data_IF_350308329384
#
_entry.id   IF_350308329384
#
_cell.length_a   1.000
_cell.length_b   1.000
_cell.length_c   1.000
_cell.angle_alpha   90.00
_cell.angle_beta   90.00
_cell.angle_gamma   90.00
#
_symmetry.space_group_name_H-M   'P 1'
#
loop_
_entity.id
_entity.type
_entity.pdbx_description
1 polymer ?
#
# COMPACT_ATOMS: atom_id res chain seq x y z
N UNK A 1 11.32 -23.97 -0.51
CA UNK A 1 9.59 -24.13 -0.16
C UNK A 1 9.72 -23.52 1.52
N UNK A 2 11.34 -23.98 2.09
CA UNK A 2 11.62 -23.16 3.14
C UNK A 2 10.83 -21.05 3.44
N UNK A 3 11.53 -20.42 2.60
CA UNK A 3 11.34 -19.39 1.69
C UNK A 3 9.55 -19.01 1.76
N UNK A 4 8.96 -20.06 1.13
CA UNK A 4 7.54 -19.79 0.90
C UNK A 4 6.91 -19.90 2.12
N UNK A 5 7.09 -20.84 2.88
CA UNK A 5 6.41 -21.08 4.29
C UNK A 5 6.79 -19.74 4.87
N UNK A 6 8.31 -19.19 5.37
CA UNK A 6 8.49 -18.45 6.10
C UNK A 6 7.88 -16.99 5.61
N UNK A 7 7.62 -16.30 4.67
CA UNK A 7 7.27 -15.61 3.78
C UNK A 7 5.68 -15.53 3.93
N UNK A 8 4.61 -16.78 4.42
CA UNK A 8 3.57 -17.11 4.33
C UNK A 8 3.04 -16.33 5.98
N UNK A 9 3.97 -17.28 7.22
CA UNK A 9 3.86 -17.02 8.13
C UNK A 9 4.18 -15.81 8.55
N UNK A 10 5.08 -15.09 7.86
CA UNK A 10 5.34 -13.13 8.28
C UNK A 10 3.99 -12.74 8.34
N UNK A 11 3.60 -12.70 6.79
CA UNK A 11 2.56 -12.16 5.83
C UNK A 11 0.79 -12.40 7.30
N UNK A 12 0.34 -13.54 7.82
CA UNK A 12 -0.40 -13.76 8.41
C UNK A 12 0.08 -13.18 9.82
N UNK A 13 1.05 -13.32 10.27
CA UNK A 13 1.73 -12.61 11.68
C UNK A 13 1.04 -10.73 11.74
N UNK A 14 1.68 -10.32 10.58
CA UNK A 14 1.82 -9.33 10.88
C UNK A 14 0.16 -8.81 10.22
N UNK A 15 -0.85 -9.41 9.86
CA UNK A 15 -1.92 -9.08 9.44
C UNK A 15 -2.78 -8.90 10.72
N UNK A 16 -2.50 -10.47 11.47
CA UNK A 16 -2.85 -10.80 13.03
C UNK A 16 -2.59 -9.54 14.30
N UNK A 17 -1.36 -8.80 13.39
CA UNK A 17 -1.18 -8.03 14.68
C UNK A 17 -1.98 -6.47 14.42
N UNK A 18 -2.11 -6.27 13.44
CA UNK A 18 -3.36 -5.22 12.64
C UNK A 18 -4.77 -5.65 12.81
N UNK A 19 -5.34 -6.68 12.86
CA UNK A 19 -6.74 -6.91 13.15
C UNK A 19 -6.82 -6.69 14.71
N UNK A 20 -5.55 -6.75 15.41
CA UNK A 20 -6.04 -6.43 16.91
C UNK A 20 -5.89 -4.88 16.94
N UNK A 21 -5.38 -3.96 16.30
CA UNK A 21 -5.62 -2.67 16.62
C UNK A 21 -6.45 -1.83 15.97
N UNK A 22 -7.09 -2.31 15.07
CA UNK A 22 -8.16 -1.56 14.25
C UNK A 22 -9.33 -1.97 13.66
N UNK A 23 -10.56 -1.32 13.87
CA UNK A 23 -11.52 -1.89 14.19
C UNK A 23 -12.58 -0.60 13.28
N UNK A 24 -12.10 -0.15 12.77
CA UNK A 24 -12.90 1.35 12.01
C UNK A 24 -12.37 2.19 11.03
N UNK A 25 -11.08 1.37 10.34
CA UNK A 25 -10.44 1.84 9.43
C UNK A 25 -10.14 1.03 7.63
N UNK A 26 -9.86 1.56 7.26
CA UNK A 26 -9.83 0.56 6.03
C UNK A 26 -8.22 0.39 5.57
N UNK A 27 -7.88 -0.88 4.89
CA UNK A 27 -6.92 -1.68 4.89
C UNK A 27 -6.33 -1.36 3.42
N UNK A 28 -4.38 -0.57 3.63
CA UNK A 28 -4.30 -0.36 2.35
C UNK A 28 -3.60 -1.47 1.98
N UNK A 29 -3.75 -2.45 0.98
CA UNK A 29 -2.68 -3.54 0.82
C UNK A 29 -1.77 -3.16 -0.26
N UNK A 30 -0.48 -3.30 -0.31
CA UNK A 30 0.67 -3.44 -0.81
C UNK A 30 1.35 -4.86 -1.75
N UNK A 31 1.23 -4.60 -3.07
CA UNK A 31 2.02 -5.71 -3.41
C UNK A 31 3.28 -5.10 -4.53
N UNK A 32 4.28 -5.81 -4.63
CA UNK A 32 5.76 -5.19 -5.11
C UNK A 32 6.34 -6.36 -5.88
N UNK A 33 6.42 -5.82 -6.97
CA UNK A 33 6.98 -6.78 -7.65
C UNK A 33 8.79 -6.01 -7.91
N UNK A 34 9.66 -6.90 -8.98
CA UNK A 34 10.80 -6.29 -9.36
C UNK A 34 10.59 -4.78 -9.67
N UNK A 35 9.73 -4.45 -10.59
CA UNK A 35 9.85 -3.16 -11.37
C UNK A 35 8.71 -2.58 -10.72
N UNK A 36 7.25 -2.81 -10.20
CA UNK A 36 6.42 -2.60 -10.38
C UNK A 36 6.05 -2.00 -8.96
N UNK A 37 4.97 -1.69 -8.25
CA UNK A 37 4.53 -1.12 -6.58
C UNK A 37 3.04 -0.84 -7.04
N UNK A 38 2.35 -1.75 -6.46
CA UNK A 38 0.88 -1.38 -6.69
C UNK A 38 0.25 -1.38 -5.28
N UNK A 39 -1.09 -1.00 -5.02
CA UNK A 39 -1.48 -0.53 -3.59
C UNK A 39 -3.11 -0.77 -4.12
N UNK A 40 -3.56 -0.84 -3.06
CA UNK A 40 -5.37 -1.12 -2.68
C UNK A 40 -6.07 -0.80 -1.51
N UNK A 41 -6.89 0.26 -1.53
CA UNK A 41 -7.69 0.80 -0.20
C UNK A 41 -8.47 -0.67 -0.02
N UNK A 42 -8.86 -1.41 0.50
CA UNK A 42 -9.89 -2.52 1.19
C UNK A 42 -10.62 -1.71 2.19
N UNK A 43 -11.91 -1.89 1.12
CA UNK A 43 -13.14 -2.32 2.90
C UNK A 43 -13.16 -3.58 3.46
N UNK A 44 -12.45 -4.53 4.26
CA UNK A 44 -12.38 -5.26 4.78
C UNK A 44 -13.96 -6.07 5.21
N UNK A 45 -14.70 -5.21 5.62
CA UNK A 45 -16.13 -5.18 6.30
C UNK A 45 -17.01 -5.99 4.98
N UNK A 46 -16.96 -4.77 3.65
CA UNK A 46 -17.77 -4.93 2.73
C UNK A 46 -17.16 -5.75 1.32
N UNK A 47 -15.87 -6.59 1.87
CA UNK A 47 -15.09 -7.18 1.21
C UNK A 47 -14.69 -6.82 -1.01
N UNK A 48 -14.95 -5.06 -0.53
CA UNK A 48 -14.62 -4.33 -1.28
C UNK A 48 -13.42 -3.19 -1.66
N UNK A 49 -12.90 -3.29 -2.93
CA UNK A 49 -11.98 -2.72 -3.00
C UNK A 49 -12.17 -1.62 -3.40
N UNK A 50 -11.60 -0.09 -2.90
CA UNK A 50 -12.07 1.31 -2.99
C UNK A 50 -11.03 1.95 -3.92
N UNK A 51 -10.26 1.94 -3.80
CA UNK A 51 -9.41 2.94 -4.71
C UNK A 51 -8.37 1.75 -4.84
N UNK A 52 -7.79 1.79 -6.31
CA UNK A 52 -6.23 0.83 -6.43
C UNK A 52 -5.05 1.94 -7.29
N UNK A 53 -3.89 1.39 -6.98
CA UNK A 53 -2.98 2.23 -8.30
C UNK A 53 -2.06 1.28 -8.37
N UNK A 54 -1.30 1.64 -9.23
CA UNK A 54 -0.43 1.01 -9.90
C UNK A 54 0.76 1.64 -10.11
N UNK A 55 1.93 1.58 -10.47
CA UNK A 55 3.15 2.55 -10.46
C UNK A 55 3.31 2.15 -12.33
N UNK A 56 2.82 0.91 -12.87
CA UNK A 56 2.73 0.53 -14.38
C UNK A 56 1.49 1.11 -15.24
N UNK A 57 0.73 2.58 -14.34
CA UNK A 57 -0.21 3.06 -14.98
C UNK A 57 0.33 4.07 -16.04
N UNK A 58 -0.09 4.30 -16.99
CA UNK A 58 0.58 5.22 -17.97
C UNK A 58 0.87 6.74 -17.59
N UNK A 59 0.47 7.14 -17.05
CA UNK A 59 0.71 8.51 -16.15
C UNK A 59 2.22 8.79 -14.85
N UNK A 60 2.29 7.50 -14.53
CA UNK A 60 3.53 6.77 -13.83
C UNK A 60 4.71 6.42 -15.16
N UNK A 61 4.26 5.29 -15.95
CA UNK A 61 5.17 4.78 -16.85
C UNK A 61 6.01 5.74 -17.89
N UNK A 62 4.77 6.77 -18.13
CA UNK A 62 5.55 7.87 -19.39
C UNK A 62 6.73 8.36 -18.53
N UNK A 63 6.65 8.50 -17.20
CA UNK A 63 7.98 10.11 -17.02
C UNK A 63 9.36 9.11 -16.51
N UNK A 64 9.42 7.62 -16.99
CA UNK A 64 10.81 7.23 -16.62
C UNK A 64 11.77 7.73 -16.04
N UNK A 65 11.05 7.73 -14.79
CA UNK A 65 12.05 8.01 -13.54
C UNK A 65 12.10 6.63 -12.69
N UNK A 66 13.30 6.66 -11.61
CA UNK A 66 13.89 5.56 -10.69
C UNK A 66 12.85 4.97 -10.07
N UNK A 67 13.19 4.10 -9.84
CA UNK A 67 12.12 2.49 -8.71
C UNK A 67 11.28 3.65 -7.47
N UNK A 68 12.39 4.42 -6.57
CA UNK A 68 11.70 5.07 -5.73
C UNK A 68 10.95 6.27 -5.63
N UNK A 69 11.33 7.29 -7.16
CA UNK A 69 10.70 8.27 -7.27
C UNK A 69 9.03 7.99 -7.67
N UNK A 70 9.07 6.25 -8.73
CA UNK A 70 8.18 5.98 -9.11
C UNK A 70 7.06 5.46 -7.91
N UNK A 71 7.79 5.39 -6.60
CA UNK A 71 7.03 4.52 -5.34
C UNK A 71 6.17 6.21 -5.32
N UNK A 72 6.99 7.47 -5.32
CA UNK A 72 6.93 8.54 -4.33
C UNK A 72 5.42 8.77 -5.53
N UNK A 73 5.74 9.00 -6.62
CA UNK A 73 4.51 9.20 -7.77
C UNK A 73 3.40 8.50 -7.29
N UNK A 74 3.58 6.77 -7.27
CA UNK A 74 2.07 6.07 -6.73
C UNK A 74 1.72 6.67 -5.42
N UNK A 75 2.63 6.81 -4.14
CA UNK A 75 1.61 7.20 -3.34
C UNK A 75 0.50 8.49 -3.52
N UNK A 76 1.41 9.37 -4.13
CA UNK A 76 0.43 10.64 -4.60
C UNK A 76 -0.94 10.67 -5.25
N UNK A 77 -0.76 9.76 -6.20
CA UNK A 77 -1.69 9.55 -6.93
C UNK A 77 -3.00 8.89 -5.87
N UNK A 78 -2.29 7.92 -5.34
CA UNK A 78 -3.41 6.81 -4.65
C UNK A 78 -4.29 7.73 -3.42
N UNK A 79 -3.03 8.97 -2.54
CA UNK A 79 -3.89 9.49 -1.73
C UNK A 79 -4.75 10.56 -2.43
N UNK A 80 -4.55 10.92 -3.92
CA UNK A 80 -5.18 12.27 -4.10
C UNK A 80 -6.77 11.52 -4.51
N UNK A 81 -6.53 9.90 -5.16
CA UNK A 81 -8.20 9.24 -5.27
C UNK A 81 -8.61 8.77 -4.01
N UNK A 82 -7.75 8.60 -2.79
CA UNK A 82 -8.26 7.97 -1.62
C UNK A 82 -9.46 9.82 -1.43
N UNK A 83 -8.74 11.10 -1.27
CA UNK A 83 -9.30 12.19 -0.76
C UNK A 83 -10.83 12.13 -1.59
N UNK A 84 -10.59 11.80 -3.12
CA UNK A 84 -12.16 12.03 -3.82
C UNK A 84 -13.10 11.20 -3.53
N UNK A 85 -12.55 10.04 -2.65
CA UNK A 85 -13.69 9.05 -1.92
C UNK A 85 -13.48 9.57 -0.40
N UNK A 86 -12.95 10.50 -0.11
CA UNK A 86 -13.24 10.74 1.27
C UNK A 86 -13.17 10.05 2.55
N UNK A 87 -11.42 9.26 1.65
CA UNK A 87 -10.87 8.38 2.42
C UNK A 87 -9.46 8.85 3.39
N UNK A 88 -9.86 9.20 4.50
CA UNK A 88 -8.16 9.53 5.03
C UNK A 88 -7.78 8.49 6.22
N UNK A 89 -8.56 7.88 7.04
CA UNK A 89 -8.00 6.92 8.14
C UNK A 89 -8.03 5.75 7.58
N UNK A 90 -6.52 5.21 7.54
CA UNK A 90 -5.97 3.76 7.36
C UNK A 90 -5.56 3.37 7.96
N UNK A 91 -5.17 1.91 7.96
CA UNK A 91 -3.96 1.22 8.51
C UNK A 91 -3.28 0.19 7.22
N UNK A 92 -1.97 0.23 7.55
CA UNK A 92 -1.21 -0.23 6.47
C UNK A 92 -0.80 -1.96 6.38
N UNK A 93 -0.67 -2.72 5.56
CA UNK A 93 -0.69 -3.95 5.81
C UNK A 93 0.40 -4.27 4.25
N UNK A 94 1.38 -4.38 4.93
CA UNK A 94 2.70 -4.69 4.35
C UNK A 94 2.72 -5.69 3.95
N UNK A 95 1.57 -6.84 3.96
CA UNK A 95 2.11 -8.28 4.04
C UNK A 95 3.45 -8.90 4.25
N UNK A 96 4.13 -9.49 3.60
CA UNK A 96 5.63 -10.07 4.18
C UNK A 96 6.66 -9.19 3.70
N UNK A 97 6.20 -7.75 3.22
CA UNK A 97 7.06 -6.88 3.09
C UNK A 97 7.91 -6.55 4.44
N UNK A 98 9.21 -6.03 4.16
CA UNK A 98 9.95 -5.36 4.96
C UNK A 98 9.72 -3.81 5.38
N UNK A 99 9.14 -3.05 6.27
CA UNK A 99 8.92 -1.40 6.17
C UNK A 99 10.05 -0.63 5.69
N UNK A 100 10.88 -0.88 4.59
CA UNK A 100 12.08 -0.64 4.43
C UNK A 100 11.76 -0.36 2.30
N UNK A 101 12.74 1.08 1.69
CA UNK A 101 12.76 1.14 0.53
C UNK A 101 11.86 1.88 -0.27
N UNK A 102 11.31 1.06 -1.03
CA UNK A 102 9.82 1.60 -1.69
C UNK A 102 9.09 1.57 -1.15
N UNK A 103 8.58 0.72 -0.14
CA UNK A 103 7.57 0.28 0.85
C UNK A 103 7.64 1.96 1.52
N UNK A 104 8.69 2.14 2.66
CA UNK A 104 8.52 3.00 3.40
C UNK A 104 8.92 4.53 2.63
N UNK A 105 8.99 4.53 1.76
CA UNK A 105 8.94 5.81 0.86
C UNK A 105 7.25 6.27 0.35
N UNK A 106 6.60 4.91 -0.76
CA UNK A 106 4.76 5.12 -0.15
C UNK A 106 3.93 5.32 0.88
N UNK A 107 4.63 4.99 1.77
CA UNK A 107 3.79 5.08 2.88
C UNK A 107 4.40 6.39 3.73
N UNK A 108 5.13 7.06 3.57
CA UNK A 108 5.81 8.27 4.19
C UNK A 108 5.03 9.66 3.05
N UNK A 109 4.79 9.27 1.96
CA UNK A 109 4.48 9.67 0.46
C UNK A 109 2.97 9.90 0.75
N UNK A 110 2.41 9.05 1.14
CA UNK A 110 0.55 9.00 1.96
C UNK A 110 0.89 9.91 2.84
N UNK A 111 1.20 9.64 3.93
CA UNK A 111 1.57 10.08 5.49
C UNK A 111 1.35 12.05 4.90
N UNK A 112 2.37 12.16 3.78
CA UNK A 112 2.88 13.51 3.56
C UNK A 112 1.76 14.28 3.40
N UNK A 113 0.94 13.48 2.44
CA UNK A 113 -0.36 13.89 1.10
C UNK A 113 -1.52 13.67 2.59
N UNK A 114 -1.64 13.47 3.67
CA UNK A 114 -3.12 13.62 4.45
C UNK A 114 -3.39 12.21 5.34
N UNK A 115 -3.00 11.11 4.84
CA UNK A 115 -3.29 10.05 5.03
C UNK A 115 -2.88 9.53 6.56
N UNK A 116 -3.86 8.81 7.37
CA UNK A 116 -3.88 8.64 8.69
C UNK A 116 -3.72 7.32 9.09
N UNK A 117 -2.38 7.27 9.85
CA UNK A 117 -2.13 5.44 10.05
C UNK A 117 -0.56 5.59 10.72
#
# INVERSE_FOLDING_TARGET
>A
MKKIRNKLKRKLRNRKKLAKVNTDRFRISINKSLNNLSAQIIDDFQRKTLVSVSSNEDEIRKKKVKKMEKSTLTGEILAKRAKEKNISKVFFDRGSYKYHGRIKTFADTLRKNGMKF
#
